data_IF_014712325670
#
_entry.id   IF_014712325670
#
_cell.length_a   1.000
_cell.length_b   1.000
_cell.length_c   1.000
_cell.angle_alpha   90.00
_cell.angle_beta   90.00
_cell.angle_gamma   90.00
#
_symmetry.space_group_name_H-M   'P 1'
#
loop_
_entity.id
_entity.type
_entity.pdbx_description
1 polymer ?
#
# COMPACT_ATOMS: atom_id res chain seq x y z
N UNK A 1 -2.55 9.89 17.83
CA UNK A 1 -2.82 9.36 19.02
C UNK A 1 -3.57 8.58 19.05
N UNK A 2 -4.73 8.80 18.29
CA UNK A 2 -5.97 7.59 18.14
C UNK A 2 -5.08 6.65 17.97
N UNK A 3 -4.68 5.97 16.89
CA UNK A 3 -3.44 5.07 16.92
C UNK A 3 -2.98 4.32 18.39
N UNK A 4 -2.14 4.90 19.03
CA UNK A 4 -1.55 4.41 19.63
C UNK A 4 -2.48 4.60 20.95
N UNK A 5 -3.19 4.81 21.30
CA UNK A 5 -4.45 4.90 22.39
C UNK A 5 -4.86 3.57 22.39
N UNK A 6 -5.27 3.32 20.88
CA UNK A 6 -5.79 1.88 20.97
C UNK A 6 -4.95 0.61 20.61
N UNK A 7 -3.78 0.96 21.01
CA UNK A 7 -2.60 -0.29 20.94
C UNK A 7 -2.87 -1.92 22.28
N UNK A 8 -3.03 -2.92 21.39
CA UNK A 8 -3.20 -4.09 22.20
C UNK A 8 -2.04 -4.61 22.66
N UNK A 9 -2.19 -5.23 24.20
CA UNK A 9 -0.49 -5.68 24.79
C UNK A 9 0.14 -6.44 24.01
N UNK A 10 -0.21 -6.97 22.44
CA UNK A 10 0.69 -7.86 22.05
C UNK A 10 1.54 -6.65 20.99
N UNK A 11 1.02 -5.50 20.91
CA UNK A 11 2.04 -4.39 20.45
C UNK A 11 1.11 -3.87 19.12
N UNK A 12 0.07 -4.66 18.32
CA UNK A 12 -0.85 -4.17 17.42
C UNK A 12 -1.46 -2.43 17.86
N UNK A 13 -1.68 -1.96 16.67
CA UNK A 13 -1.94 -0.75 16.56
C UNK A 13 -3.19 -0.24 15.93
N UNK A 14 -4.29 0.85 16.60
CA UNK A 14 -5.58 0.91 15.45
C UNK A 14 -6.81 -0.22 15.95
N UNK A 15 -6.46 -1.01 16.67
CA UNK A 15 -7.16 -1.73 16.75
C UNK A 15 -9.20 -1.64 17.12
N UNK A 16 -9.72 -1.80 16.27
CA UNK A 16 -10.97 -1.55 16.27
C UNK A 16 -12.19 -2.48 16.06
N UNK A 17 -12.58 -3.68 17.18
CA UNK A 17 -13.33 -4.78 16.74
C UNK A 17 -12.71 -5.80 16.43
N UNK A 18 -12.41 -6.21 15.26
CA UNK A 18 -11.72 -7.64 15.28
C UNK A 18 -10.11 -7.69 15.72
N UNK A 19 -10.03 -8.65 16.37
CA UNK A 19 -9.37 -9.25 16.92
C UNK A 19 -7.74 -10.00 15.78
N UNK A 20 -8.46 -10.00 15.02
CA UNK A 20 -8.00 -11.40 13.35
C UNK A 20 -6.69 -10.33 12.95
N UNK A 21 -7.00 -9.22 12.79
CA UNK A 21 -5.65 -8.93 11.56
C UNK A 21 -4.30 -8.31 12.07
N UNK A 22 -3.25 -9.06 11.31
CA UNK A 22 -2.53 -8.88 11.47
C UNK A 22 -1.40 -8.15 10.96
N UNK A 23 -1.38 -7.68 10.16
CA UNK A 23 -0.73 -6.50 8.89
C UNK A 23 -1.83 -5.19 8.81
N UNK A 24 -2.81 -5.11 8.59
CA UNK A 24 -3.50 -3.56 8.95
C UNK A 24 -3.18 -2.65 10.35
N UNK A 25 -3.29 -3.38 11.72
CA UNK A 25 -3.06 -2.66 12.86
C UNK A 25 -1.16 -1.96 12.47
N UNK A 26 -0.45 -2.59 11.22
CA UNK A 26 0.73 -1.97 11.00
C UNK A 26 0.79 -0.42 10.12
N UNK A 27 -0.01 -0.72 9.66
CA UNK A 27 -0.10 0.52 8.26
C UNK A 27 0.31 1.59 9.19
N UNK A 28 -0.40 1.93 10.10
CA UNK A 28 -0.23 3.33 11.16
C UNK A 28 1.54 3.05 11.47
N UNK A 29 2.02 2.48 11.69
CA UNK A 29 3.59 2.46 11.96
C UNK A 29 4.88 3.48 11.33
N UNK A 30 4.42 3.69 10.44
CA UNK A 30 4.92 4.55 9.10
C UNK A 30 4.84 5.82 9.84
N UNK A 31 3.39 6.08 10.29
CA UNK A 31 2.81 7.90 10.33
C UNK A 31 3.28 7.53 11.92
N UNK A 32 3.52 6.82 13.06
CA UNK A 32 3.45 7.08 14.17
C UNK A 32 5.04 7.00 14.03
N UNK A 33 6.23 6.12 13.32
CA UNK A 33 7.73 7.11 13.60
C UNK A 33 7.80 8.48 13.08
N UNK A 34 6.89 8.76 11.82
CA UNK A 34 7.37 10.31 11.37
C UNK A 34 6.45 11.09 12.62
N UNK A 35 5.68 10.52 13.51
CA UNK A 35 5.01 11.75 15.14
C UNK A 35 6.74 11.92 15.80
N UNK A 36 7.08 10.71 15.92
CA UNK A 36 8.31 10.84 16.80
C UNK A 36 9.10 11.57 16.11
N UNK A 37 9.29 11.68 14.96
CA UNK A 37 10.21 12.54 14.25
C UNK A 37 10.30 14.08 14.59
N UNK A 38 8.82 14.23 14.00
CA UNK A 38 8.63 15.36 14.08
C UNK A 38 8.51 15.77 15.78
N UNK A 39 8.05 15.45 16.54
CA UNK A 39 7.63 15.86 18.09
C UNK A 39 8.88 15.25 18.90
N UNK A 40 9.57 14.21 18.95
CA UNK A 40 10.55 13.03 19.66
C UNK A 40 9.91 12.89 21.24
N UNK A 41 8.52 13.01 21.08
CA UNK A 41 7.75 12.27 22.40
C UNK A 41 8.25 10.67 22.41
N UNK A 42 8.10 10.29 23.45
CA UNK A 42 8.45 9.34 23.64
C UNK A 42 7.57 7.86 23.43
N UNK A 43 6.29 8.08 23.78
CA UNK A 43 5.23 7.72 23.69
C UNK A 43 5.15 7.51 21.75
N UNK A 44 5.34 7.79 21.28
CA UNK A 44 5.62 7.54 19.44
C UNK A 44 6.74 6.33 19.98
N UNK A 45 7.62 6.44 20.11
CA UNK A 45 8.86 5.67 19.90
C UNK A 45 8.42 4.12 20.92
N UNK A 46 7.93 4.02 21.68
CA UNK A 46 7.43 2.81 22.71
C UNK A 46 6.39 2.48 22.30
N UNK A 47 5.57 2.98 21.47
CA UNK A 47 4.37 2.43 20.60
C UNK A 47 4.75 1.73 19.22
N UNK A 48 5.92 2.55 18.43
CA UNK A 48 6.64 1.60 17.51
C UNK A 48 7.35 0.44 17.74
N UNK A 49 8.02 0.43 19.07
CA UNK A 49 9.07 -0.31 19.39
C UNK A 49 8.05 -1.64 19.24
N UNK A 50 6.70 -1.88 20.05
CA UNK A 50 5.77 -2.73 20.48
C UNK A 50 5.42 -3.30 19.62
N UNK A 51 4.71 -2.32 18.52
CA UNK A 51 4.38 -2.53 17.51
C UNK A 51 5.63 -3.59 16.52
N UNK A 52 6.79 -2.99 15.89
CA UNK A 52 7.69 -3.88 15.48
C UNK A 52 8.01 -5.37 16.17
N UNK A 53 8.27 -5.07 17.67
CA UNK A 53 7.96 -6.71 18.17
C UNK A 53 7.12 -7.58 18.07
N UNK A 54 5.56 -7.12 18.07
CA UNK A 54 4.67 -7.96 17.26
C UNK A 54 4.98 -8.41 15.95
N UNK A 55 5.21 -7.14 14.96
CA UNK A 55 5.56 -8.03 13.24
C UNK A 55 6.77 -9.32 13.17
N UNK A 56 8.18 -8.80 14.42
CA UNK A 56 9.26 -9.86 14.33
C UNK A 56 9.11 -11.25 15.16
N UNK A 57 8.38 -10.94 16.17
CA UNK A 57 8.65 -12.41 17.17
C UNK A 57 7.11 -12.86 17.20
N UNK A 58 5.76 -12.16 17.49
CA UNK A 58 4.76 -12.87 17.42
C UNK A 58 3.72 -13.17 16.25
N UNK A 59 3.68 -11.97 15.51
CA UNK A 59 2.77 -11.69 13.91
C UNK A 59 3.22 -13.32 13.33
N UNK A 60 1.63 -14.04 12.96
CA UNK A 60 2.01 -15.64 12.13
C UNK A 60 1.86 -15.50 10.58
N UNK A 61 3.05 -16.38 10.71
CA UNK A 61 4.13 -16.27 9.01
C UNK A 61 3.98 -17.61 8.22
N UNK A 62 4.46 -17.49 7.11
CA UNK A 62 4.94 -18.62 5.92
C UNK A 62 5.68 -19.22 6.44
N UNK A 63 6.88 -20.36 5.73
CA UNK A 63 7.83 -21.18 6.13
C UNK A 63 8.67 -20.18 5.92
N UNK A 64 8.73 -19.33 5.02
CA UNK A 64 9.94 -18.57 4.20
C UNK A 64 9.85 -17.11 5.34
N UNK A 65 9.09 -17.11 6.42
CA UNK A 65 8.68 -15.98 6.93
C UNK A 65 7.89 -14.73 6.98
N UNK A 66 7.32 -14.96 5.65
CA UNK A 66 6.20 -13.93 5.12
C UNK A 66 5.11 -13.79 5.90
N UNK A 67 4.96 -12.70 6.14
CA UNK A 67 3.44 -12.48 7.81
C UNK A 67 2.53 -12.57 6.76
N UNK A 68 1.38 -13.47 7.37
CA UNK A 68 0.05 -13.70 6.88
C UNK A 68 -0.98 -12.05 6.88
N UNK A 69 -1.88 -11.97 6.61
CA UNK A 69 -3.33 -11.12 6.64
C UNK A 69 -3.61 -11.13 7.81
N UNK A 70 -3.95 -12.41 8.65
CA UNK A 70 -5.02 -13.20 9.13
C UNK A 70 -4.37 -13.91 10.47
N UNK A 71 -4.36 -13.72 11.74
CA UNK A 71 -4.63 -14.75 12.13
C UNK A 71 -4.66 -16.10 12.26
N UNK A 72 -6.52 -16.13 12.02
CA UNK A 72 -6.97 -17.24 11.68
C UNK A 72 -7.02 -18.11 10.73
N UNK A 73 -6.11 -17.51 9.35
CA UNK A 73 -6.23 -18.34 8.36
C UNK A 73 -4.36 -18.20 7.83
N UNK A 74 -3.90 -18.70 7.03
CA UNK A 74 -2.67 -18.49 6.50
C UNK A 74 -2.72 -18.28 4.85
N UNK A 75 -3.27 -16.94 4.86
CA UNK A 75 -3.42 -15.98 3.76
C UNK A 75 -2.68 -14.65 3.64
N UNK A 76 -1.86 -14.59 2.82
CA UNK A 76 -1.28 -13.39 2.09
C UNK A 76 -2.03 -12.53 1.15
N UNK A 77 -2.15 -11.36 1.35
CA UNK A 77 -2.48 -10.76 0.95
C UNK A 77 -2.04 -9.11 0.04
N UNK A 78 -2.91 -8.74 -1.29
CA UNK A 78 -2.02 -7.83 -1.63
C UNK A 78 -1.82 -6.20 -0.64
N UNK A 79 -2.98 -6.43 0.05
CA UNK A 79 -2.78 -5.21 1.13
C UNK A 79 -1.77 -4.98 2.30
N UNK A 80 -1.00 -5.54 2.46
CA UNK A 80 -0.03 -6.19 3.06
C UNK A 80 1.49 -5.76 2.81
N UNK A 81 1.42 -5.66 1.56
CA UNK A 81 2.29 -5.09 0.83
C UNK A 81 2.70 -3.43 1.20
N UNK A 82 1.33 -2.79 1.56
CA UNK A 82 1.36 -1.53 2.07
C UNK A 82 1.33 -1.44 3.53
N UNK A 83 0.82 -2.16 4.28
CA UNK A 83 0.46 -2.64 5.52
C UNK A 83 1.54 -2.45 6.47
N UNK A 84 2.24 -3.09 6.16
CA UNK A 84 3.72 -3.43 6.57
C UNK A 84 5.09 -3.38 6.09
N UNK A 85 5.51 -3.35 4.89
CA UNK A 85 6.78 -2.85 4.30
C UNK A 85 7.53 -1.38 4.93
N UNK A 86 6.50 -0.57 4.59
CA UNK A 86 6.92 0.94 4.57
C UNK A 86 6.89 1.08 6.35
N UNK A 87 6.17 0.46 7.27
CA UNK A 87 6.73 0.63 8.99
C UNK A 87 8.13 0.26 9.08
N UNK A 88 8.47 -1.01 8.22
CA UNK A 88 10.18 -1.45 8.46
C UNK A 88 11.45 -0.70 7.86
N UNK A 89 10.45 -0.34 7.09
CA UNK A 89 11.50 0.24 6.14
C UNK A 89 11.60 1.47 6.93
N UNK A 90 10.61 2.26 7.74
CA UNK A 90 10.75 3.65 8.61
C UNK A 90 11.44 3.22 9.90
N UNK A 91 11.32 1.81 10.53
CA UNK A 91 11.78 1.30 11.59
C UNK A 91 13.46 1.48 11.09
N UNK A 92 13.81 1.27 9.92
CA UNK A 92 15.28 0.98 9.65
C UNK A 92 15.57 -0.61 9.58
N UNK A 93 14.33 -1.65 9.81
CA UNK A 93 15.20 -2.96 9.53
C UNK A 93 14.62 -3.35 7.90
N UNK A 94 15.62 -2.65 7.14
CA UNK A 94 15.53 -2.86 5.93
C UNK A 94 15.48 -4.18 5.29
N UNK A 95 16.27 -5.61 5.70
CA UNK A 95 16.18 -6.38 5.12
C UNK A 95 14.82 -7.43 5.55
N UNK A 96 14.19 -7.37 6.86
CA UNK A 96 13.30 -7.69 6.65
C UNK A 96 12.07 -6.65 5.73
N UNK A 97 11.94 -5.45 5.66
CA UNK A 97 11.01 -5.16 4.51
C UNK A 97 11.29 -5.87 3.38
N UNK A 98 12.79 -5.74 3.19
CA UNK A 98 12.84 -6.25 1.88
C UNK A 98 12.31 -7.75 1.80
N UNK A 99 12.51 -8.53 2.56
CA UNK A 99 12.09 -9.99 3.30
C UNK A 99 10.86 -9.94 2.34
N UNK A 100 9.67 -9.33 3.02
CA UNK A 100 8.64 -9.26 3.27
C UNK A 100 7.80 -9.25 2.06
N UNK A 101 8.45 -8.18 0.71
CA UNK A 101 8.39 -7.62 -0.47
C UNK A 101 8.45 -8.87 -1.19
N UNK A 102 9.61 -9.72 -0.96
CA UNK A 102 9.93 -10.68 -1.97
C UNK A 102 9.03 -12.04 -1.94
N UNK A 103 8.49 -12.07 -0.62
CA UNK A 103 7.83 -12.92 0.02
C UNK A 103 6.26 -12.77 -0.80
N UNK A 104 5.60 -11.57 -0.62
CA UNK A 104 3.95 -11.24 -1.17
C UNK A 104 4.65 -11.24 -3.06
N UNK A 105 5.25 -10.78 -3.48
CA UNK A 105 5.98 -10.81 -4.81
C UNK A 105 5.83 -12.25 -5.48
N UNK A 106 6.61 -13.10 -4.31
CA UNK A 106 6.49 -14.78 -5.11
C UNK A 106 5.36 -15.40 -5.29
N UNK A 107 4.29 -14.86 -4.27
CA UNK A 107 3.31 -15.94 -3.96
C UNK A 107 1.98 -14.58 -5.21
N UNK A 108 1.76 -13.77 -4.86
CA UNK A 108 0.92 -12.83 -5.84
C UNK A 108 0.90 -12.03 -6.97
N UNK A 109 2.64 -12.02 -7.52
CA UNK A 109 2.46 -11.88 -8.44
C UNK A 109 2.57 -12.07 -10.11
N UNK A 110 1.45 -11.65 -10.75
CA UNK A 110 1.57 -12.16 -12.07
C UNK A 110 2.56 -11.23 -13.22
N UNK A 111 3.36 -11.97 -13.50
CA UNK A 111 4.47 -11.35 -14.70
C UNK A 111 4.05 -11.11 -15.87
N UNK A 112 3.06 -12.23 -16.64
CA UNK A 112 2.15 -11.39 -17.87
C UNK A 112 1.24 -10.17 -17.39
N UNK A 113 1.04 -9.78 -16.69
CA UNK A 113 0.27 -8.92 -16.55
C UNK A 113 0.62 -7.75 -16.17
N UNK A 114 1.72 -7.93 -15.17
CA UNK A 114 2.61 -7.21 -14.63
C UNK A 114 1.62 -6.72 -13.53
N UNK A 115 1.00 -7.37 -12.55
CA UNK A 115 0.08 -6.42 -11.43
C UNK A 115 0.11 -7.84 -10.68
N UNK A 116 -0.68 -7.41 -9.52
CA UNK A 116 -0.92 -8.41 -8.02
C UNK A 116 -1.81 -8.54 -7.79
N UNK A 117 -2.33 -10.40 -7.75
CA UNK A 117 -3.74 -11.14 -7.78
C UNK A 117 -3.74 -10.69 -6.38
N UNK A 118 -5.04 -11.05 -5.65
CA UNK A 118 -4.83 -9.75 -4.21
C UNK A 118 -4.58 -10.92 -2.81
N UNK A 119 -5.52 -12.32 -2.67
CA UNK A 119 -5.57 -13.35 -2.08
C UNK A 119 -5.09 -14.82 -2.44
N UNK A 120 -3.96 -15.08 -1.79
CA UNK A 120 -3.39 -16.17 -2.10
C UNK A 120 -3.72 -17.45 -0.22
N UNK A 121 -3.89 -18.55 -0.72
CA UNK A 121 -3.89 -19.31 0.84
C UNK A 121 -2.75 -20.04 0.50
N UNK A 122 -1.67 -20.27 1.42
CA UNK A 122 -0.37 -20.32 1.52
C UNK A 122 -0.62 -22.01 1.46
N UNK A 123 -1.75 -22.97 2.88
CA UNK A 123 -1.80 -24.14 3.12
C UNK A 123 -2.62 -25.08 2.00
N UNK A 124 -3.76 -24.30 1.01
CA UNK A 124 -4.16 -24.91 0.11
C UNK A 124 -3.11 -24.74 -1.28
N UNK A 125 -1.93 -24.11 -1.27
CA UNK A 125 -1.34 -23.75 -2.20
C UNK A 125 -2.00 -23.52 -3.57
N UNK A 126 -3.17 -22.46 -3.12
CA UNK A 126 -3.60 -21.93 -4.53
C UNK A 126 -4.19 -20.35 -3.93
N UNK A 127 -4.52 -19.61 -5.56
CA UNK A 127 -5.36 -18.08 -5.28
C UNK A 127 -6.32 -18.19 -4.19
N UNK A 128 -7.20 -18.09 -3.58
CA UNK A 128 -8.47 -17.37 -3.07
C UNK A 128 -8.87 -16.35 -4.10
N UNK A 129 -8.50 -15.25 -4.28
CA UNK A 129 -8.67 -14.36 -5.58
C UNK A 129 -7.63 -13.80 -6.28
N UNK A 130 -7.54 -14.62 -7.26
CA UNK A 130 -6.72 -14.31 -8.96
C UNK A 130 -6.68 -12.86 -8.92
N UNK A 131 -7.90 -12.37 -8.75
CA UNK A 131 -8.46 -11.07 -9.53
C UNK A 131 -7.08 -9.85 -9.39
N UNK A 132 -6.48 -9.38 -10.14
CA UNK A 132 -6.14 -7.92 -9.85
C UNK A 132 -6.73 -6.99 -9.28
N UNK A 133 -6.86 -6.56 -7.76
CA UNK A 133 -7.90 -5.70 -7.66
C UNK A 133 -7.34 -4.62 -7.39
N UNK A 134 -8.01 -3.32 -7.70
CA UNK A 134 -7.62 -1.89 -7.95
C UNK A 134 -6.34 -1.12 -6.56
N UNK A 135 -7.48 -1.76 -5.63
CA UNK A 135 -6.73 -1.03 -4.32
C UNK A 135 -5.16 -1.86 -3.70
N UNK A 136 -5.59 -3.63 -4.12
CA UNK A 136 -4.32 -4.20 -3.52
C UNK A 136 -2.83 -3.81 -4.62
N UNK A 137 -3.15 -3.70 -5.43
CA UNK A 137 -1.95 -3.13 -6.81
C UNK A 137 -1.68 -1.27 -6.34
N UNK A 138 -2.50 -0.50 -6.12
CA UNK A 138 -2.40 0.63 -5.66
C UNK A 138 -1.52 0.78 -4.02
N UNK A 139 -1.89 -0.01 -3.56
CA UNK A 139 -0.82 -0.11 -1.93
C UNK A 139 0.69 -0.97 -2.36
N UNK A 140 0.49 -1.44 -3.65
CA UNK A 140 1.88 -1.96 -3.64
C UNK A 140 2.72 -0.84 -4.45
N UNK A 141 2.28 0.04 -5.34
CA UNK A 141 2.66 1.09 -6.00
C UNK A 141 3.15 1.98 -5.03
N UNK A 142 2.03 2.72 -4.34
CA UNK A 142 2.03 3.33 -2.89
C UNK A 142 3.37 3.17 -2.37
N UNK A 143 3.50 2.05 -1.58
CA UNK A 143 4.36 0.97 -0.58
C UNK A 143 5.88 1.18 -1.30
N UNK A 144 6.01 0.79 -2.35
CA UNK A 144 7.17 0.58 -3.68
C UNK A 144 8.06 2.24 -3.18
N UNK A 145 7.09 3.24 -3.76
CA UNK A 145 7.62 4.73 -3.68
C UNK A 145 7.73 5.15 -2.34
N UNK A 146 6.93 4.95 -1.31
CA UNK A 146 7.50 5.50 0.00
C UNK A 146 9.13 4.58 0.65
N UNK A 147 9.19 3.42 0.20
CA UNK A 147 10.62 2.40 0.65
C UNK A 147 11.47 3.21 0.01
N UNK A 148 11.42 3.65 -1.16
CA UNK A 148 12.20 3.83 -2.43
C UNK A 148 12.68 5.49 -1.70
N UNK A 149 12.54 5.86 -0.98
CA UNK A 149 12.74 7.35 -0.38
C UNK A 149 12.84 7.30 0.95
N UNK A 150 12.89 5.91 1.66
CA UNK A 150 13.54 5.64 2.91
C UNK A 150 14.48 5.05 3.20
N UNK A 151 15.11 4.03 1.70
CA UNK A 151 16.39 3.34 1.75
C UNK A 151 17.13 4.49 1.56
N UNK A 152 18.38 4.44 2.62
CA UNK A 152 19.75 4.76 1.85
C UNK A 152 20.46 4.89 0.62
N UNK A 153 20.99 5.91 0.12
CA UNK A 153 21.21 5.71 -1.25
C UNK A 153 23.12 4.71 -1.62
N UNK A 154 22.65 4.42 -0.30
CA UNK A 154 23.98 3.44 -0.62
C UNK A 154 23.57 1.91 -0.52
N UNK A 155 22.45 1.85 -0.10
CA UNK A 155 21.79 0.59 -0.45
C UNK A 155 21.18 0.08 -1.63
N UNK A 156 22.01 0.51 -2.83
CA UNK A 156 22.22 0.33 -4.68
C UNK A 156 21.39 -0.56 -4.61
N UNK A 157 21.97 -1.86 -4.59
CA UNK A 157 20.66 -3.30 -4.71
C UNK A 157 19.47 -3.28 -4.41
N UNK A 158 19.12 -2.38 -3.34
CA UNK A 158 17.78 -2.87 -3.08
C UNK A 158 16.74 -1.75 -3.45
N UNK A 159 17.43 -0.64 -4.11
CA UNK A 159 17.35 0.75 -4.47
C UNK A 159 16.68 0.24 -5.78
N UNK A 160 17.34 -0.35 -6.59
CA UNK A 160 17.46 -0.91 -7.66
C UNK A 160 16.66 -1.89 -7.90
N UNK A 161 16.24 -3.10 -7.02
CA UNK A 161 15.15 -3.83 -6.82
C UNK A 161 13.92 -2.92 -7.08
N UNK A 162 13.70 -2.13 -5.88
CA UNK A 162 12.28 -1.26 -5.09
C UNK A 162 11.97 -0.45 -6.68
N UNK A 163 12.73 0.02 -7.23
CA UNK A 163 12.64 0.36 -8.46
C UNK A 163 12.03 -0.13 -9.76
N UNK A 164 12.89 -1.40 -10.13
CA UNK A 164 12.55 -2.61 -11.32
C UNK A 164 10.88 -3.13 -10.49
N UNK A 165 10.57 -3.22 -9.75
CA UNK A 165 9.12 -3.40 -8.78
C UNK A 165 8.04 -2.72 -9.20
N UNK A 166 8.53 -1.35 -8.98
CA UNK A 166 7.72 -0.16 -9.32
C UNK A 166 7.39 -0.12 -10.66
N UNK A 167 8.71 0.25 -11.29
CA UNK A 167 8.65 0.48 -13.00
C UNK A 167 7.96 -0.77 -13.77
N UNK A 168 7.72 -2.07 -13.33
CA UNK A 168 7.12 -3.07 -14.03
C UNK A 168 5.45 -2.73 -13.41
N UNK A 169 5.06 -2.64 -12.29
CA UNK A 169 3.81 -2.38 -11.47
C UNK A 169 3.13 -1.01 -12.56
N UNK A 170 3.43 -0.11 -12.29
CA UNK A 170 3.46 1.21 -13.27
C UNK A 170 2.99 0.85 -14.54
N UNK A 171 4.19 0.02 -15.41
CA UNK A 171 4.27 -0.62 -16.77
C UNK A 171 2.82 -1.24 -16.84
N UNK A 172 2.11 -2.11 -16.05
CA UNK A 172 1.29 -3.04 -16.16
C UNK A 172 -0.27 -1.87 -15.85
N UNK A 173 0.12 -1.01 -14.94
CA UNK A 173 -1.44 -0.16 -14.67
C UNK A 173 -1.84 0.72 -16.00
N UNK A 174 -0.61 1.36 -15.97
CA UNK A 174 -0.52 1.86 -17.04
C UNK A 174 -1.03 1.39 -18.26
N UNK A 175 -0.99 0.41 -18.72
CA UNK A 175 -1.68 0.11 -19.99
C UNK A 175 -2.86 -0.55 -19.65
N UNK A 176 -3.95 -0.50 -18.66
CA UNK A 176 -5.22 -0.12 -18.38
C UNK A 176 -6.11 0.84 -18.10
N UNK A 177 -5.03 1.97 -17.85
CA UNK A 177 -5.76 3.58 -17.93
C UNK A 177 -6.78 4.08 -18.72
N UNK A 178 -8.13 4.17 -18.22
CA UNK A 178 -8.86 4.79 -19.09
C UNK A 178 -8.78 6.27 -19.53
N UNK A 179 -9.15 6.66 -20.95
CA UNK A 179 -8.92 7.64 -21.47
C UNK A 179 -9.54 9.48 -20.14
N UNK A 180 -9.98 8.76 -19.27
CA UNK A 180 -10.48 9.71 -18.13
C UNK A 180 -9.59 9.65 -17.05
N UNK A 181 -8.49 9.19 -17.08
CA UNK A 181 -7.85 8.82 -15.76
C UNK A 181 -8.20 7.87 -15.27
N UNK A 182 -9.30 7.29 -15.08
CA UNK A 182 -9.72 6.39 -13.92
C UNK A 182 -8.92 4.59 -14.33
N UNK A 183 -9.10 3.89 -13.30
CA UNK A 183 -9.16 2.21 -13.25
C UNK A 183 -10.78 2.13 -13.46
N UNK A 184 -10.45 0.48 -13.57
CA UNK A 184 -11.71 -0.56 -12.90
C UNK A 184 -11.42 -1.32 -11.67
N UNK A 185 -12.29 -1.32 -10.99
CA UNK A 185 -11.80 -1.69 -9.47
C UNK A 185 -10.96 -3.23 -9.57
N UNK A 186 -11.31 -4.38 -10.39
CA UNK A 186 -10.39 -4.70 -10.92
C UNK A 186 -9.81 -4.58 -12.67
N UNK A 187 -8.17 -4.12 -12.46
CA UNK A 187 -7.41 -3.52 -13.37
C UNK A 187 -8.04 -3.62 -14.84
N UNK A 188 -7.89 -5.29 -14.39
CA UNK A 188 -7.76 -5.77 -16.20
C UNK A 188 -9.68 -6.48 -16.52
N UNK A 189 -10.69 -5.97 -16.07
CA UNK A 189 -11.73 -6.23 -16.28
C UNK A 189 -12.89 -5.23 -16.26
N UNK A 190 -12.88 -4.98 -17.48
CA UNK A 190 -13.66 -3.61 -17.45
C UNK A 190 -15.50 -3.49 -17.41
N UNK A 191 -15.53 -5.05 -17.08
CA UNK A 191 -17.45 -5.37 -16.57
C UNK A 191 -17.36 -4.98 -14.76
N UNK A 192 -15.76 -4.67 -13.92
CA UNK A 192 -16.21 -4.05 -13.19
C UNK A 192 -16.34 -2.72 -13.00
N UNK A 193 -16.56 -2.06 -11.99
CA UNK A 193 -17.32 -0.60 -11.73
C UNK A 193 -15.63 0.42 -12.01
N UNK A 194 -16.09 1.31 -12.17
CA UNK A 194 -14.90 2.71 -12.26
C UNK A 194 -15.01 3.10 -10.92
N UNK A 195 -13.48 2.77 -11.03
CA UNK A 195 -12.63 3.00 -9.13
C UNK A 195 -11.46 3.68 -9.00
N UNK A 196 -11.44 4.98 -8.08
CA UNK A 196 -11.33 6.02 -8.23
C UNK A 196 -9.91 6.07 -7.48
N UNK A 197 -10.08 4.90 -6.09
CA UNK A 197 -8.55 5.64 -5.18
C UNK A 197 -7.43 5.23 -6.11
N UNK A 198 -7.50 3.84 -6.97
CA UNK A 198 -6.43 3.07 -7.83
C UNK A 198 -5.63 4.79 -8.57
N UNK A 199 -6.59 5.31 -9.02
CA UNK A 199 -5.95 6.62 -9.92
C UNK A 199 -5.09 7.29 -8.74
N UNK A 200 -5.90 7.35 -7.67
CA UNK A 200 -4.93 8.42 -6.40
C UNK A 200 -3.55 7.71 -6.25
N UNK A 201 -3.96 6.47 -5.58
CA UNK A 201 -2.45 6.23 -5.48
C UNK A 201 -1.24 5.67 -6.23
N UNK A 202 -1.62 5.57 -7.63
CA UNK A 202 -1.00 5.71 -8.36
C UNK A 202 -0.44 6.85 -8.88
N UNK A 203 -0.86 7.73 -8.55
CA UNK A 203 -0.53 9.09 -9.60
C UNK A 203 0.43 9.14 -8.10
N UNK A 204 -0.31 9.04 -6.77
CA UNK A 204 0.84 9.62 -5.23
C UNK A 204 2.14 8.64 -5.86
N UNK A 205 1.98 7.79 -6.01
CA UNK A 205 3.27 6.94 -6.07
C UNK A 205 4.37 7.24 -7.39
N UNK A 206 3.73 8.06 -8.68
CA UNK A 206 4.49 8.44 -9.49
C UNK A 206 4.97 9.90 -8.98
N UNK A 207 4.28 10.82 -8.22
CA UNK A 207 4.67 12.36 -7.62
C UNK A 207 6.25 11.72 -7.32
N UNK A 208 5.84 11.08 -6.03
CA UNK A 208 6.75 10.85 -5.07
C UNK A 208 8.06 10.07 -5.81
N UNK A 209 7.92 9.44 -7.12
CA UNK A 209 9.06 8.27 -7.46
C UNK A 209 9.58 9.60 -8.45
N UNK A 210 8.88 10.16 -8.85
CA UNK A 210 9.77 10.98 -9.88
C UNK A 210 10.60 12.12 -8.84
N UNK A 211 10.08 12.89 -7.74
CA UNK A 211 10.60 13.48 -7.13
C UNK A 211 11.90 12.72 -6.56
N UNK A 212 11.80 11.97 -6.21
CA UNK A 212 12.95 10.90 -5.19
C UNK A 212 14.02 10.35 -6.57
N UNK A 213 13.86 10.19 -7.90
CA UNK A 213 14.62 9.67 -8.93
C UNK A 213 14.29 8.25 -8.87
N UNK A 214 13.21 7.69 -8.28
CA UNK A 214 13.16 6.48 -8.74
C UNK A 214 13.02 6.24 -10.51
N UNK A 215 11.61 6.97 -10.97
CA UNK A 215 11.15 7.12 -12.46
C UNK A 215 11.65 8.35 -12.61
N UNK A 216 11.55 8.68 -13.95
CA UNK A 216 11.88 9.81 -14.52
C UNK A 216 10.32 10.55 -15.30
N UNK A 217 10.36 11.81 -15.62
CA UNK A 217 9.55 12.80 -15.66
C UNK A 217 8.16 12.59 -16.75
N UNK A 218 8.87 11.19 -17.78
CA UNK A 218 7.90 11.08 -18.59
C UNK A 218 6.33 10.12 -18.17
N UNK A 219 6.30 10.07 -16.76
CA UNK A 219 5.40 9.40 -16.33
C UNK A 219 4.65 10.65 -15.34
N UNK A 220 4.86 11.59 -15.26
CA UNK A 220 3.62 13.13 -15.25
C UNK A 220 2.47 13.35 -15.40
N UNK A 221 2.80 13.27 -16.84
CA UNK A 221 1.83 13.42 -17.79
C UNK A 221 -0.07 12.72 -17.36
N UNK A 222 0.73 11.23 -17.21
CA UNK A 222 -0.30 10.08 -16.88
C UNK A 222 -0.34 10.52 -15.69
N UNK A 223 0.54 10.79 -14.61
CA UNK A 223 0.10 11.14 -13.04
C UNK A 223 -1.01 12.41 -12.91
N UNK A 224 -0.62 13.13 -13.62
CA UNK A 224 -1.90 14.65 -13.85
C UNK A 224 -3.37 14.17 -14.48
N UNK A 225 -2.88 13.51 -15.72
CA UNK A 225 -4.65 12.51 -15.89
C UNK A 225 -5.32 11.91 -15.02
N UNK A 226 -4.34 11.00 -14.16
CA UNK A 226 -5.43 10.06 -12.94
C UNK A 226 -5.53 11.04 -11.65
N UNK A 227 -4.55 12.06 -11.89
CA UNK A 227 -5.39 13.40 -10.44
C UNK A 227 -6.53 13.87 -11.14
N UNK A 228 -6.54 14.12 -12.29
CA UNK A 228 -7.89 15.04 -13.18
C UNK A 228 -9.19 14.01 -13.16
N UNK A 229 -9.13 12.90 -13.05
CA UNK A 229 -10.07 11.99 -13.20
C UNK A 229 -10.41 11.75 -12.00
N UNK A 230 -9.47 11.54 -10.69
CA UNK A 230 -9.87 11.56 -9.59
C UNK A 230 -10.43 12.46 -9.08
N UNK A 231 -10.32 14.59 -9.71
CA UNK A 231 -10.48 15.01 -8.89
C UNK A 231 -12.24 15.73 -9.87
N UNK A 232 -12.63 14.88 -10.38
CA UNK A 232 -13.91 14.76 -10.98
C UNK A 232 -14.80 14.09 -10.52
N UNK A 233 -14.34 13.30 -9.61
CA UNK A 233 -15.26 12.52 -8.49
C UNK A 233 -15.38 12.83 -7.14
N UNK A 234 -14.76 13.94 -6.66
CA UNK A 234 -15.17 15.11 -5.49
C UNK A 234 -16.81 15.47 -5.60
N UNK A 235 -17.31 14.94 -4.57
CA UNK A 235 -18.51 15.74 -4.72
C UNK A 235 -19.02 16.85 -4.14
N UNK A 236 -20.01 17.89 -4.16
CA UNK A 236 -20.19 18.78 -3.36
C UNK A 236 -19.87 19.06 -1.75
N UNK A 237 -19.58 17.96 -0.72
CA UNK A 237 -19.28 17.71 0.13
C UNK A 237 -18.16 17.68 0.77
N UNK A 238 -16.99 17.23 -0.35
CA UNK A 238 -15.91 16.90 -0.48
C UNK A 238 -15.72 15.08 -0.13
N UNK A 239 -16.48 14.72 -0.44
CA UNK A 239 -16.26 13.09 -0.39
C UNK A 239 -15.91 12.55 -1.64
N UNK A 240 -14.86 11.95 -1.96
CA UNK A 240 -14.38 11.24 -2.99
C UNK A 240 -15.61 9.93 -3.39
N UNK A 241 -16.23 10.05 -4.11
CA UNK A 241 -17.14 9.11 -4.87
C UNK A 241 -16.63 8.11 -5.81
N UNK A 242 -17.52 7.05 -6.08
CA UNK A 242 -16.89 5.79 -6.96
C UNK A 242 -15.67 5.14 -6.62
N UNK A 243 -15.19 5.26 -5.08
CA UNK A 243 -14.03 4.58 -4.33
C UNK A 243 -14.82 3.22 -4.15
N UNK A 244 -14.14 1.99 -3.75
CA UNK A 244 -14.37 0.92 -3.40
C UNK A 244 -14.94 0.69 -2.25
N UNK A 245 -16.59 0.96 -2.11
CA UNK A 245 -16.87 0.89 -0.28
C UNK A 245 -16.88 0.25 0.61
N UNK A 246 -16.43 0.87 1.64
CA UNK A 246 -16.82 0.45 3.12
C UNK A 246 -17.90 -0.34 3.30
N UNK A 247 -18.02 -1.05 3.80
CA UNK A 247 -17.30 -1.81 4.23
C UNK A 247 -16.69 -3.59 3.83
N UNK A 248 -17.34 -3.49 2.58
CA UNK A 248 -17.47 -4.92 1.39
C UNK A 248 -16.35 -4.50 0.34
N UNK A 249 -16.18 -3.32 0.15
CA UNK A 249 -15.08 -2.88 -0.87
C UNK A 249 -15.63 -3.81 -2.77
N UNK A 250 -17.10 -3.83 -2.43
CA UNK A 250 -17.56 -4.47 -3.86
C UNK A 250 -18.43 -4.15 -4.58
N UNK A 251 -18.58 -2.44 -4.24
CA UNK A 251 -19.50 -1.63 -5.04
C UNK A 251 -18.84 -0.05 -4.92
N UNK A 252 -19.37 0.62 -5.76
CA UNK A 252 -19.05 1.96 -5.99
C UNK A 252 -19.55 2.91 -4.90
N UNK A 253 -18.85 3.74 -4.16
CA UNK A 253 -19.11 4.74 -2.78
C UNK A 253 -17.82 5.17 -2.19
N UNK A 254 -17.74 5.08 -1.29
CA UNK A 254 -16.80 6.19 -0.22
C UNK A 254 -16.36 5.63 0.74
N UNK A 255 -14.81 5.43 0.77
CA UNK A 255 -13.33 4.67 1.63
C UNK A 255 -13.05 6.09 2.47
N UNK A 256 -12.40 5.86 3.56
CA UNK A 256 -11.68 6.15 4.12
C UNK A 256 -9.54 6.66 3.88
N UNK A 257 -9.62 5.33 2.94
CA UNK A 257 -8.50 5.53 1.89
C UNK A 257 -8.52 6.21 0.84
N UNK A 258 -9.72 6.25 0.11
CA UNK A 258 -9.67 7.41 -1.22
C UNK A 258 -9.60 8.89 -0.47
N UNK A 259 -10.39 8.80 0.75
CA UNK A 259 -9.94 10.47 1.24
C UNK A 259 -8.51 11.16 2.00
N UNK A 260 -7.48 9.65 2.21
CA UNK A 260 -6.50 10.03 2.77
C UNK A 260 -5.39 9.68 1.14
N UNK A 261 -5.62 9.20 0.51
CA UNK A 261 -4.98 9.49 -0.44
C UNK A 261 -5.33 10.19 -1.69
N UNK A 262 -6.18 11.30 -1.60
CA UNK A 262 -6.77 12.11 -2.53
C UNK A 262 -5.61 13.49 -1.81
N UNK A 263 -5.04 13.26 0.05
CA UNK A 263 -4.61 14.41 0.37
C UNK A 263 -3.49 14.12 0.15
N UNK A 264 -2.43 12.62 -0.08
CA UNK A 264 -0.97 12.29 -0.13
C UNK A 264 -0.98 12.66 -1.61
N UNK A 265 -1.78 12.18 -2.67
CA UNK A 265 -1.81 12.56 -3.75
C UNK A 265 -1.64 13.81 -4.38
N UNK A 266 -2.32 15.11 -3.91
CA UNK A 266 -1.98 16.46 -3.51
C UNK A 266 -0.93 16.74 -2.88
N UNK A 267 -0.43 16.78 -1.99
CA UNK A 267 0.67 16.68 -1.26
C UNK A 267 1.93 16.38 -2.16
N UNK A 268 1.96 15.62 -2.62
CA UNK A 268 3.22 14.87 -3.27
C UNK A 268 3.23 15.55 -4.67
N UNK A 269 2.11 15.75 -5.30
CA UNK A 269 2.50 16.47 -7.15
C UNK A 269 3.25 17.85 -6.56
N UNK A 270 2.54 18.54 -5.21
CA UNK A 270 2.95 20.02 -4.79
C UNK A 270 4.94 20.06 -4.89
N UNK A 271 5.21 18.95 -4.65
CA UNK A 271 7.06 18.79 -4.50
C UNK A 271 7.53 18.45 -5.95
N UNK A 272 7.04 18.24 -6.80
CA UNK A 272 7.66 17.70 -8.15
C UNK A 272 7.30 18.72 -9.63
#
# INVERSE_FOLDING_TARGET
>A
DEAILRQTPDGRTCMLGSGDNVTDPVAAGYGIIKCYELFGESRYRDAADQLYNYCKEQAPRDAAGTLYHLTTGKELWSDSIYMLPPFLAAYKDYDECIKQIRGYRARLWNGEKKLYSHRWDDEGNRFINIKCWGGGNGWAAASFAIIYELLPVTMTAYRDEIKAYLSELLSGLLAYIRPDGLFYDIVDDPESFVETNLSQMTAFAIFKSVKSGAVGKEYLDAARLMKQGALSKVDDRGYIRDASGSPFFNSPGTSTEAQAFHIMMMAAESKV
#
